data_IF_296934898113
#
_entry.id   IF_296934898113
#
_cell.length_a   1.000
_cell.length_b   1.000
_cell.length_c   1.000
_cell.angle_alpha   90.00
_cell.angle_beta   90.00
_cell.angle_gamma   90.00
#
_symmetry.space_group_name_H-M   'P 1'
#
loop_
_entity.id
_entity.type
_entity.pdbx_description
1 polymer ?
#
# COMPACT_ATOMS: atom_id res chain seq x y z
N UNK A 1 -14.13 -7.83 -5.77
CA UNK A 1 -12.40 -8.49 -5.66
C UNK A 1 -11.51 -7.03 -5.06
N UNK A 2 -11.34 -7.28 -3.88
CA UNK A 2 -10.25 -6.37 -3.09
C UNK A 2 -9.05 -7.46 -3.54
N UNK A 3 -8.20 -7.30 -4.12
CA UNK A 3 -6.78 -8.21 -4.21
C UNK A 3 -6.46 -7.97 -2.55
N UNK A 4 -6.05 -9.59 -2.21
CA UNK A 4 -5.30 -8.99 -0.72
C UNK A 4 -4.27 -8.80 -0.93
N UNK A 5 -3.80 -7.72 -0.44
CA UNK A 5 -2.22 -7.42 -0.57
C UNK A 5 -1.25 -7.39 0.36
N UNK A 6 -1.45 -8.46 1.55
CA UNK A 6 -1.02 -8.89 2.24
C UNK A 6 -0.70 -10.74 1.87
N UNK A 7 -1.91 -11.06 1.07
CA UNK A 7 -1.35 -12.07 0.61
C UNK A 7 -0.49 -12.04 -0.88
N UNK A 8 -0.97 -11.02 -1.53
CA UNK A 8 0.31 -10.52 -2.71
C UNK A 8 1.75 -10.61 -2.15
N UNK A 9 2.01 -9.58 -0.49
CA UNK A 9 3.27 -9.23 -0.25
C UNK A 9 3.74 -10.64 0.09
N UNK A 10 2.74 -11.98 0.55
CA UNK A 10 3.97 -13.31 1.03
C UNK A 10 3.86 -13.99 -0.08
N UNK A 11 3.39 -13.47 -1.42
CA UNK A 11 3.45 -15.09 -2.69
C UNK A 11 4.36 -14.32 -3.50
N UNK A 12 4.67 -12.92 -3.27
CA UNK A 12 5.70 -12.40 -4.22
C UNK A 12 7.12 -11.54 -3.26
N UNK A 13 7.18 -11.89 -2.32
CA UNK A 13 8.38 -11.08 -1.11
C UNK A 13 8.47 -10.12 -1.54
N UNK A 14 6.82 -9.01 -1.55
CA UNK A 14 7.01 -7.68 -0.67
C UNK A 14 7.24 -7.35 0.36
N UNK A 15 8.48 -6.55 0.78
CA UNK A 15 8.60 -5.98 2.14
C UNK A 15 7.75 -4.64 2.43
N UNK A 16 7.76 -3.84 1.40
CA UNK A 16 6.91 -2.54 1.46
C UNK A 16 6.21 -2.00 0.42
N UNK A 17 5.37 -1.60 0.67
CA UNK A 17 4.22 -1.08 -0.20
C UNK A 17 4.07 0.83 -0.17
N UNK A 18 4.41 1.11 -1.45
CA UNK A 18 4.22 2.79 -1.77
C UNK A 18 2.52 3.06 -1.58
N UNK A 19 2.15 3.58 -0.63
CA UNK A 19 0.73 4.71 -0.89
C UNK A 19 0.61 5.40 -1.67
N UNK A 20 1.01 6.02 -2.22
CA UNK A 20 0.56 7.06 -3.05
C UNK A 20 -0.37 7.55 -3.46
N UNK A 21 -0.95 9.19 -3.46
CA UNK A 21 -1.77 9.85 -4.29
C UNK A 21 -0.97 10.99 -4.52
N UNK A 22 -2.16 11.83 -5.77
CA UNK A 22 -1.44 12.94 -6.20
C UNK A 22 -2.38 14.03 -5.71
N UNK A 23 -1.86 15.22 -5.25
CA UNK A 23 -2.48 16.15 -4.70
C UNK A 23 -2.80 17.36 -5.93
N UNK A 24 -3.32 18.40 -5.58
CA UNK A 24 -4.11 19.32 -6.76
C UNK A 24 -2.88 19.78 -7.65
N UNK A 25 -1.73 20.09 -7.07
CA UNK A 25 -0.95 20.51 -7.74
C UNK A 25 -0.19 19.62 -8.72
N UNK A 26 -0.66 18.26 -8.83
CA UNK A 26 -0.20 17.46 -9.70
C UNK A 26 1.12 16.68 -8.72
N UNK A 27 1.20 16.92 -7.83
CA UNK A 27 2.58 16.42 -6.80
C UNK A 27 1.90 15.02 -6.43
N UNK A 28 3.25 14.02 -6.62
CA UNK A 28 2.74 13.06 -6.32
C UNK A 28 3.23 13.12 -4.52
N UNK A 29 2.70 12.14 -3.57
CA UNK A 29 2.93 11.87 -2.21
C UNK A 29 2.91 10.55 -2.19
N UNK A 30 3.90 9.91 -1.45
CA UNK A 30 3.41 8.51 -0.87
C UNK A 30 4.14 8.02 0.72
N UNK A 31 3.44 7.54 1.21
CA UNK A 31 3.59 7.02 2.18
C UNK A 31 4.37 5.38 1.80
N UNK A 32 5.48 4.96 2.72
CA UNK A 32 6.00 3.53 2.46
C UNK A 32 5.62 2.82 3.88
N UNK A 33 4.55 1.70 3.93
CA UNK A 33 4.10 0.95 4.26
C UNK A 33 4.88 -0.60 4.39
N UNK A 34 5.19 -1.24 5.49
CA UNK A 34 5.55 -2.45 5.94
C UNK A 34 4.81 -2.97 5.21
N UNK A 35 4.86 -4.55 4.99
CA UNK A 35 4.03 -5.43 4.77
C UNK A 35 3.18 -6.00 5.32
N UNK A 36 4.16 -6.05 7.01
CA UNK A 36 2.89 -6.22 7.86
C UNK A 36 1.46 -5.50 8.53
N UNK A 37 1.78 -4.08 8.36
CA UNK A 37 0.73 -3.35 8.68
C UNK A 37 -0.33 -2.71 6.83
N UNK A 38 -0.10 -4.00 5.90
CA UNK A 38 -0.56 -3.61 5.10
C UNK A 38 -2.01 -3.53 5.24
N UNK A 39 -2.69 -5.10 5.86
CA UNK A 39 -3.95 -5.42 5.93
C UNK A 39 -4.99 -4.50 6.33
N UNK A 40 -4.19 -3.59 7.58
CA UNK A 40 -5.50 -2.55 8.20
C UNK A 40 -4.67 -1.01 7.17
N UNK A 41 -3.77 -0.99 6.67
CA UNK A 41 -3.96 0.44 5.57
C UNK A 41 -4.86 0.14 4.56
N UNK A 42 -4.91 -1.28 3.89
CA UNK A 42 -6.24 -1.61 3.03
C UNK A 42 -7.78 -1.06 3.68
N UNK A 43 -7.65 -0.89 4.64
CA UNK A 43 -9.12 -0.85 4.84
C UNK A 43 -9.30 0.57 5.67
N UNK A 44 -8.39 0.94 5.92
CA UNK A 44 -8.32 2.34 6.85
C UNK A 44 -8.09 3.76 5.73
N UNK A 45 -7.02 3.37 4.94
CA UNK A 45 -6.54 4.55 3.63
C UNK A 45 -5.56 5.37 4.27
#
# INVERSE_FOLDING_TARGET
>A
MATDLAKFAQDKGVKFFLMNFTDLFGTQRSKLVPAAAISDMQKSG
#
